data_IF_129962634534
#
_entry.id   IF_129962634534
#
_cell.length_a   1.000
_cell.length_b   1.000
_cell.length_c   1.000
_cell.angle_alpha   90.00
_cell.angle_beta   90.00
_cell.angle_gamma   90.00
#
_symmetry.space_group_name_H-M   'P 1'
#
loop_
_entity.id
_entity.type
_entity.pdbx_description
1 polymer ?
#
# COMPACT_ATOMS: atom_id res chain seq x y z
N UNK A 1 -5.88 1.03 6.17
CA UNK A 1 -6.15 2.56 6.89
C UNK A 1 -4.78 3.23 7.04
N UNK A 2 -3.52 3.08 7.72
CA UNK A 2 -2.64 3.76 8.37
C UNK A 2 -1.67 3.85 7.05
N UNK A 3 -1.17 2.56 6.23
CA UNK A 3 -0.67 2.70 5.61
C UNK A 3 -0.68 4.17 4.38
N UNK A 4 -1.78 3.95 3.85
CA UNK A 4 -2.74 5.01 2.89
C UNK A 4 -2.38 6.55 3.60
N UNK A 5 -2.71 6.96 4.75
CA UNK A 5 -2.57 7.93 5.34
C UNK A 5 -1.22 8.50 5.69
N UNK A 6 -0.32 7.36 5.62
CA UNK A 6 1.17 7.94 6.21
C UNK A 6 1.63 8.51 4.20
N UNK A 7 0.90 7.32 3.41
CA UNK A 7 1.33 8.02 2.17
C UNK A 7 1.76 9.41 1.42
N UNK A 8 0.19 9.71 2.58
CA UNK A 8 -0.32 11.94 1.92
C UNK A 8 0.96 12.40 2.51
N UNK A 9 2.07 11.95 3.67
CA UNK A 9 2.96 12.79 4.39
C UNK A 9 3.98 12.80 3.38
N UNK A 10 4.21 12.30 1.89
CA UNK A 10 5.33 12.52 1.14
C UNK A 10 4.96 13.93 0.10
N UNK A 11 3.30 14.58 0.47
CA UNK A 11 3.56 15.63 -0.32
C UNK A 11 4.43 16.48 0.47
N UNK A 12 4.69 16.65 1.83
CA UNK A 12 5.08 17.59 2.53
C UNK A 12 6.80 17.33 2.44
N UNK A 13 7.49 16.55 1.60
CA UNK A 13 8.46 16.15 1.72
C UNK A 13 9.37 17.21 0.47
N UNK A 14 10.12 18.60 1.57
CA UNK A 14 10.84 19.88 1.14
C UNK A 14 12.35 19.51 1.31
N UNK A 15 12.85 18.43 2.39
CA UNK A 15 14.10 18.17 3.08
C UNK A 15 14.46 17.05 3.03
N UNK A 16 15.63 16.32 2.87
CA UNK A 16 15.86 14.95 2.90
C UNK A 16 15.79 14.22 4.43
N UNK A 17 15.90 14.93 5.71
CA UNK A 17 15.73 14.62 6.88
C UNK A 17 14.50 14.56 6.85
N UNK A 18 13.35 15.12 6.27
CA UNK A 18 11.85 15.04 6.16
C UNK A 18 11.57 13.99 5.71
N UNK A 19 12.16 13.59 4.62
CA UNK A 19 11.87 12.39 3.70
C UNK A 19 12.32 11.04 4.43
N UNK A 20 13.50 11.07 5.22
CA UNK A 20 13.83 9.75 5.90
C UNK A 20 12.47 9.73 7.47
N UNK A 21 12.48 10.77 7.89
CA UNK A 21 11.19 10.79 8.43
C UNK A 21 9.90 10.09 8.09
N UNK A 22 9.81 10.30 6.97
CA UNK A 22 8.36 10.24 6.57
C UNK A 22 8.28 8.59 5.69
N UNK A 23 9.66 8.25 5.56
CA UNK A 23 10.03 6.65 5.12
C UNK A 23 10.03 5.86 5.94
N UNK A 24 10.36 6.54 7.16
CA UNK A 24 10.22 5.89 8.84
C UNK A 24 8.59 5.22 9.03
N UNK A 25 7.81 6.14 9.03
CA UNK A 25 6.37 6.21 9.33
C UNK A 25 5.67 5.33 8.53
N UNK A 26 6.07 5.41 7.06
CA UNK A 26 5.36 4.90 6.02
C UNK A 26 6.40 3.32 5.81
N UNK A 27 6.91 3.11 6.28
CA UNK A 27 8.25 1.69 5.97
C UNK A 27 7.01 0.41 7.76
N UNK A 28 7.16 1.38 8.53
CA UNK A 28 7.04 0.75 9.70
C UNK A 28 5.06 0.42 9.69
N UNK A 29 4.19 1.32 8.61
CA UNK A 29 2.76 0.74 8.36
C UNK A 29 3.06 -0.29 7.05
N UNK A 30 3.65 0.09 6.32
CA UNK A 30 4.19 -1.52 5.60
C UNK A 30 3.93 -2.69 6.47
N UNK A 31 5.14 -2.51 7.35
CA UNK A 31 5.40 -3.94 8.37
C UNK A 31 4.11 -4.29 8.44
N UNK A 32 3.09 -3.43 8.61
CA UNK A 32 1.95 -4.06 9.48
C UNK A 32 1.31 -5.08 8.36
N UNK A 33 1.22 -4.01 6.81
CA UNK A 33 0.48 -4.53 6.27
C UNK A 33 0.97 -5.78 5.56
N UNK A 34 2.02 -6.46 5.64
CA UNK A 34 2.68 -7.54 5.33
C UNK A 34 2.64 -8.60 6.12
N UNK A 35 3.03 -8.35 7.53
CA UNK A 35 2.46 -9.38 8.26
C UNK A 35 1.79 -9.61 9.29
N UNK A 36 0.81 -8.62 9.28
CA UNK A 36 -0.92 -8.87 9.73
C UNK A 36 -1.74 -9.85 8.93
N UNK A 37 -2.22 -9.95 7.59
CA UNK A 37 -2.62 -10.73 6.92
C UNK A 37 -2.30 -12.16 6.81
N UNK A 38 -1.31 -12.75 6.81
CA UNK A 38 -0.67 -14.16 7.25
C UNK A 38 -0.82 -14.17 8.91
N UNK A 39 -0.53 -14.17 9.59
CA UNK A 39 -0.98 -14.14 11.26
C UNK A 39 -2.16 -14.65 11.21
N UNK A 40 -3.37 -13.37 10.37
CA UNK A 40 -4.62 -13.67 10.75
C UNK A 40 -5.61 -14.79 10.12
N UNK A 41 -4.84 -15.37 8.78
CA UNK A 41 -5.22 -16.24 7.77
C UNK A 41 -4.70 -17.69 8.64
N UNK A 42 -3.63 -17.65 9.18
CA UNK A 42 -3.34 -18.73 9.86
C UNK A 42 -4.14 -19.10 11.32
N UNK A 43 -4.34 -18.26 11.89
CA UNK A 43 -5.23 -17.95 13.10
C UNK A 43 -6.34 -18.83 12.87
N UNK A 44 -7.49 -18.30 11.36
CA UNK A 44 -8.56 -18.54 10.96
C UNK A 44 -8.62 -19.51 10.69
N UNK A 45 -7.56 -20.13 9.70
CA UNK A 45 -7.85 -21.29 8.72
C UNK A 45 -6.84 -22.13 9.01
N UNK A 46 -6.10 -22.61 10.18
CA UNK A 46 -5.35 -23.11 10.17
C UNK A 46 -3.62 -23.52 9.50
N UNK A 47 -2.99 -24.06 9.95
CA UNK A 47 -1.35 -23.83 9.34
C UNK A 47 -1.79 -24.72 8.28
N UNK A 48 -2.42 -25.66 8.27
CA UNK A 48 -2.54 -27.25 7.42
C UNK A 48 -2.70 -26.77 5.68
N UNK A 49 -3.68 -25.52 5.31
CA UNK A 49 -3.90 -25.51 4.09
C UNK A 49 -3.08 -23.80 3.57
N UNK A 50 -2.73 -23.09 4.37
CA UNK A 50 -2.33 -21.65 4.31
C UNK A 50 -1.44 -21.76 3.03
N UNK A 51 -0.44 -22.49 2.30
CA UNK A 51 -0.78 -22.47 0.66
C UNK A 51 -1.61 -22.43 -0.31
N UNK A 52 -2.53 -23.10 0.11
CA UNK A 52 -3.63 -23.36 -0.70
C UNK A 52 -4.33 -21.87 -1.05
N UNK A 53 -4.79 -21.25 0.37
CA UNK A 53 -5.68 -19.95 0.48
C UNK A 53 -4.81 -19.35 0.19
N UNK A 54 -3.55 -18.69 -0.30
CA UNK A 54 -2.48 -17.73 -0.56
C UNK A 54 -2.42 -17.95 -2.03
N UNK A 55 -2.07 -19.41 -2.32
CA UNK A 55 -2.33 -19.54 -3.72
C UNK A 55 -3.57 -19.11 -4.65
N UNK A 56 -4.60 -18.94 -4.07
CA UNK A 56 -5.81 -17.58 -4.53
C UNK A 56 -6.12 -16.57 -4.13
N UNK A 57 -5.59 -16.24 -3.51
CA UNK A 57 -5.63 -14.66 -2.79
C UNK A 57 -4.19 -13.67 -3.41
N UNK A 58 -3.15 -14.28 -3.23
CA UNK A 58 -2.26 -13.70 -4.07
C UNK A 58 -2.22 -13.20 -5.52
N UNK A 59 -2.80 -13.77 -6.36
CA UNK A 59 -2.71 -12.89 -7.44
C UNK A 59 -3.82 -11.99 -7.52
N UNK A 60 -4.92 -11.71 -7.03
CA UNK A 60 -5.60 -10.57 -7.00
C UNK A 60 -4.56 -9.35 -6.02
N UNK A 61 -3.78 -9.81 -4.97
CA UNK A 61 -3.17 -8.72 -4.45
C UNK A 61 -1.51 -8.56 -5.25
N UNK A 62 -1.24 -9.38 -6.10
CA UNK A 62 -0.07 -8.97 -7.44
C UNK A 62 -0.96 -8.06 -8.63
N UNK A 63 -2.24 -8.85 -9.12
CA UNK A 63 -3.18 -7.85 -9.85
C UNK A 63 -3.25 -5.91 -9.21
N UNK A 64 -3.36 -5.90 -8.16
CA UNK A 64 -3.83 -4.81 -7.87
C UNK A 64 -2.53 -3.90 -7.46
N UNK A 65 -1.30 -4.43 -7.21
CA UNK A 65 -0.08 -4.17 -7.32
C UNK A 65 0.10 -3.54 -9.03
N UNK A 66 0.37 -4.26 -9.97
CA UNK A 66 0.16 -4.16 -11.15
C UNK A 66 -0.25 -2.89 -11.58
N UNK A 67 -1.66 -2.98 -11.29
CA UNK A 67 -2.52 -1.83 -11.60
C UNK A 67 -2.12 -0.26 -10.79
N UNK A 68 -1.65 -0.02 -9.58
CA UNK A 68 -1.08 0.72 -8.96
C UNK A 68 0.53 1.38 -9.59
N UNK A 69 1.16 0.28 -10.10
CA UNK A 69 2.26 0.33 -10.84
C UNK A 69 1.79 1.29 -11.93
N UNK A 70 1.13 0.88 -13.00
CA UNK A 70 0.59 1.44 -14.29
C UNK A 70 0.19 2.72 -14.15
N UNK A 71 -1.16 3.19 -13.27
CA UNK A 71 -1.75 3.93 -13.31
C UNK A 71 -0.62 5.43 -12.16
N UNK A 72 0.37 4.76 -11.43
CA UNK A 72 1.89 5.65 -10.95
C UNK A 72 2.51 6.07 -11.93
N UNK A 73 2.92 5.28 -13.04
CA UNK A 73 3.44 6.07 -14.68
C UNK A 73 2.97 6.52 -15.09
N UNK A 74 1.34 6.10 -15.73
CA UNK A 74 0.59 7.31 -16.47
C UNK A 74 0.21 8.32 -15.94
N UNK A 75 0.32 8.43 -14.59
CA UNK A 75 0.17 9.92 -14.09
C UNK A 75 1.39 10.69 -13.99
N UNK A 76 2.44 9.74 -13.94
CA UNK A 76 3.78 10.75 -13.98
C UNK A 76 3.80 11.26 -15.79
N UNK A 77 3.87 10.12 -16.43
CA UNK A 77 3.48 10.42 -18.20
C UNK A 77 2.29 11.62 -18.56
N UNK A 78 1.50 11.93 -17.85
CA UNK A 78 0.69 12.53 -18.26
C UNK A 78 0.79 14.06 -17.60
N UNK A 79 1.24 14.33 -16.40
CA UNK A 79 1.59 15.24 -15.64
C UNK A 79 2.80 15.69 -15.00
N UNK A 80 3.97 14.60 -15.49
CA UNK A 80 5.57 14.92 -15.11
C UNK A 80 5.86 15.45 -13.99
N UNK A 81 4.68 14.33 -12.51
CA UNK A 81 4.64 15.07 -11.54
C UNK A 81 4.23 13.64 -10.57
N UNK A 82 5.01 13.29 -9.62
CA UNK A 82 4.06 11.99 -8.81
C UNK A 82 3.18 12.60 -7.91
N UNK A 83 3.08 14.47 -7.77
CA UNK A 83 2.27 14.64 -6.59
C UNK A 83 1.31 14.01 -6.86
N UNK A 84 0.22 13.94 -7.73
CA UNK A 84 -1.22 13.24 -8.05
C UNK A 84 -1.13 12.22 -8.03
N UNK A 85 -0.32 11.03 -7.86
CA UNK A 85 -0.11 10.06 -7.29
C UNK A 85 -0.04 9.28 -5.65
N UNK A 86 0.25 10.39 -4.83
CA UNK A 86 0.22 10.17 -3.15
C UNK A 86 -1.54 10.34 -2.76
N UNK A 87 -2.21 11.48 -3.59
CA UNK A 87 -3.42 11.38 -2.91
C UNK A 87 -4.50 10.49 -3.70
N UNK A 88 -4.45 9.77 -5.03
CA UNK A 88 -4.72 8.38 -5.63
C UNK A 88 -4.44 7.67 -4.37
N UNK A 89 -3.75 7.02 -4.37
CA UNK A 89 -2.95 5.90 -3.63
C UNK A 89 -3.10 5.97 -1.79
N UNK A 90 -3.76 7.29 -1.30
CA UNK A 90 -4.05 7.92 0.08
C UNK A 90 -5.28 7.62 0.41
N UNK A 91 -6.56 8.13 -0.57
CA UNK A 91 -7.53 8.60 -0.65
C UNK A 91 -8.47 7.49 -0.85
N UNK A 92 -8.56 6.76 -2.09
CA UNK A 92 -8.86 5.83 -2.96
C UNK A 92 -8.97 4.62 -2.11
N UNK A 93 -7.99 3.86 -1.57
CA UNK A 93 -8.43 3.03 -0.55
C UNK A 93 -8.87 3.58 0.66
N UNK A 94 -8.99 4.67 1.06
CA UNK A 94 -9.36 5.25 2.01
C UNK A 94 -11.12 5.20 2.39
N UNK A 95 -11.92 5.76 0.80
CA UNK A 95 -13.16 5.46 0.39
C UNK A 95 -13.79 4.30 0.78
N UNK A 96 -12.85 3.58 -0.19
CA UNK A 96 -13.55 2.02 -0.65
C UNK A 96 -13.68 0.94 1.01
N UNK A 97 -12.87 1.57 2.01
CA UNK A 97 -13.19 0.84 3.06
C UNK A 97 -14.24 1.12 4.30
N UNK A 98 -14.69 2.62 3.52
CA UNK A 98 -16.07 3.10 4.07
C UNK A 98 -17.42 3.35 3.32
N UNK A 99 -17.29 2.22 2.24
CA UNK A 99 -18.27 2.25 1.56
C UNK A 99 -18.61 1.05 1.67
#
# INVERSE_FOLDING_TARGET
MWLGLSALLFLVINNIIVAYFVGFIFGMSLGGLLVIPPVVLADIFGKDNIGSIRGYSEPFVSAGQAVGGISAGLIYDFTGSYQLSFPMFGIVPYLLVYL
#
